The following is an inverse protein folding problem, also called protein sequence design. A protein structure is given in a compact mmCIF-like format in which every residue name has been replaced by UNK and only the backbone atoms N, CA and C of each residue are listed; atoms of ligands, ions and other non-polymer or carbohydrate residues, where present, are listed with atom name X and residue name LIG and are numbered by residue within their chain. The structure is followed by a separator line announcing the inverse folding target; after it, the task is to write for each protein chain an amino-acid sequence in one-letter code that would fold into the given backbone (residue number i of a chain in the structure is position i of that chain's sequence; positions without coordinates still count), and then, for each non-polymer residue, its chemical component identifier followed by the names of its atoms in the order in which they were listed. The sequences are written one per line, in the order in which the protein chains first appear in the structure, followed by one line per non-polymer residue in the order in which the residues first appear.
data_IF_050480903004
#
_entry.id   IF_050480903004
#
_cell.length_a   1.000
_cell.length_b   1.000
_cell.length_c   1.000
_cell.angle_alpha   90.00
_cell.angle_beta   90.00
_cell.angle_gamma   90.00
#
_symmetry.space_group_name_H-M   'P 1'
#
loop_
_entity.id
_entity.type
_entity.pdbx_description
1 polymer ?
#
# COMPACT_ATOMS: atom_id res chain seq x y z
N UNK A 1 -14.94 -24.90 -17.25
CA UNK A 1 -15.48 -24.41 -16.12
C UNK A 1 -14.37 -23.21 -15.70
N UNK A 2 -15.63 -22.10 -15.65
CA UNK A 2 -14.55 -20.55 -15.22
C UNK A 2 -14.60 -20.84 -13.66
N UNK A 3 -13.41 -20.85 -13.06
CA UNK A 3 -13.87 -20.39 -11.39
C UNK A 3 -14.49 -19.42 -10.96
N UNK A 4 -14.72 -18.42 -11.73
CA UNK A 4 -15.95 -17.04 -11.20
C UNK A 4 -17.33 -17.76 -11.14
N UNK A 5 -17.62 -18.82 -11.99
CA UNK A 5 -18.79 -19.28 -11.61
C UNK A 5 -19.34 -19.75 -10.19
N UNK A 6 -17.88 -20.55 -9.85
CA UNK A 6 -18.15 -20.85 -8.86
C UNK A 6 -18.26 -19.94 -7.35
N UNK A 7 -17.68 -18.94 -7.38
CA UNK A 7 -17.62 -18.12 -6.67
C UNK A 7 -18.41 -17.11 -6.42
N UNK A 8 -19.73 -16.99 -7.32
CA UNK A 8 -20.77 -15.78 -7.37
C UNK A 8 -21.70 -16.55 -6.67
N UNK A 9 -22.31 -17.71 -6.16
CA UNK A 9 -23.40 -17.94 -5.14
C UNK A 9 -22.59 -17.58 -3.87
N UNK A 10 -21.34 -17.79 -3.58
CA UNK A 10 -20.54 -18.02 -2.20
C UNK A 10 -20.15 -16.25 -1.57
N UNK A 11 -20.10 -15.27 -2.76
CA UNK A 11 -20.09 -14.19 -2.96
C UNK A 11 -21.35 -13.55 -2.89
N UNK A 12 -22.67 -13.57 -3.33
CA UNK A 12 -24.21 -13.34 -3.26
C UNK A 12 -24.41 -13.37 -2.13
N UNK A 13 -24.22 -15.00 -1.36
CA UNK A 13 -24.63 -15.10 -0.09
C UNK A 13 -23.82 -14.24 0.79
N UNK A 14 -23.12 -13.66 0.84
CA UNK A 14 -22.21 -12.98 1.81
C UNK A 14 -21.31 -13.90 2.46
N UNK A 15 -21.28 -14.82 2.43
CA UNK A 15 -20.58 -16.62 3.40
C UNK A 15 -19.36 -16.01 2.88
N UNK A 16 -18.86 -15.74 1.68
CA UNK A 16 -17.29 -14.94 1.14
C UNK A 16 -16.94 -13.74 1.72
N UNK A 17 -16.15 -13.31 2.43
CA UNK A 17 -15.34 -11.90 1.76
C UNK A 17 -14.16 -11.71 1.42
N UNK A 18 -13.87 -11.05 0.19
CA UNK A 18 -12.56 -11.22 -0.61
C UNK A 18 -11.92 -9.33 -0.60
N UNK A 19 -10.82 -9.87 -1.14
CA UNK A 19 -10.09 -7.81 -1.26
C UNK A 19 -9.73 -8.21 -2.65
N UNK A 20 -9.86 -7.73 -3.81
CA UNK A 20 -9.42 -7.73 -5.32
C UNK A 20 -8.57 -6.61 -4.80
N UNK A 21 -7.30 -6.80 -5.59
CA UNK A 21 -6.52 -5.77 -6.12
C UNK A 21 -6.35 -5.76 -7.43
N UNK A 22 -6.41 -4.65 -8.41
CA UNK A 22 -6.58 -4.63 -9.84
C UNK A 22 -6.36 -3.64 -10.29
N UNK A 23 -5.57 -3.33 -12.00
CA UNK A 23 -5.65 -2.41 -12.51
C UNK A 23 -6.92 -1.77 -13.10
N UNK A 24 -7.24 -0.24 -13.56
CA UNK A 24 -7.97 0.36 -14.48
C UNK A 24 -8.54 -0.34 -15.31
N UNK A 25 -7.52 -0.83 -16.21
CA UNK A 25 -7.77 -1.14 -17.31
C UNK A 25 -8.06 -2.41 -17.41
N UNK A 26 -7.37 -3.28 -17.17
CA UNK A 26 -8.17 -4.67 -15.97
C UNK A 26 -9.40 -4.69 -15.50
N UNK A 27 -9.74 -3.83 -14.67
CA UNK A 27 -11.32 -3.44 -14.28
C UNK A 27 -12.28 -3.30 -14.94
N UNK A 28 -11.85 -2.54 -15.99
CA UNK A 28 -12.72 -2.28 -17.01
C UNK A 28 -13.15 -3.05 -18.26
N UNK A 29 -12.03 -3.75 -18.62
CA UNK A 29 -12.00 -4.54 -19.63
C UNK A 29 -12.60 -5.82 -19.68
N UNK A 30 -12.18 -6.61 -18.13
CA UNK A 30 -12.61 -7.85 -17.59
C UNK A 30 -13.85 -7.75 -16.40
N UNK A 31 -13.80 -7.06 -15.53
CA UNK A 31 -14.62 -7.03 -14.39
C UNK A 31 -15.61 -6.43 -14.54
N UNK A 32 -15.63 -5.02 -15.36
CA UNK A 32 -17.01 -4.34 -15.34
C UNK A 32 -17.96 -4.98 -16.51
N UNK A 33 -17.74 -5.65 -17.10
CA UNK A 33 -18.09 -7.01 -18.44
C UNK A 33 -19.18 -7.73 -17.29
N UNK A 34 -18.36 -8.32 -16.00
CA UNK A 34 -19.62 -9.32 -14.96
C UNK A 34 -20.44 -8.44 -14.42
N UNK A 35 -21.69 -8.59 -14.97
CA UNK A 35 -22.58 -7.80 -13.94
C UNK A 35 -22.89 -8.44 -12.82
N UNK A 36 -22.54 -9.71 -12.72
CA UNK A 36 -22.64 -9.82 -10.81
C UNK A 36 -21.93 -10.15 -10.31
N UNK A 37 -20.51 -9.98 -10.04
CA UNK A 37 -19.67 -9.41 -9.97
C UNK A 37 -19.52 -8.24 -9.79
N UNK A 38 -19.42 -6.75 -10.52
CA UNK A 38 -19.21 -6.21 -10.40
C UNK A 38 -20.34 -4.64 -9.39
N UNK A 39 -21.52 -5.51 -9.45
CA UNK A 39 -22.53 -5.08 -8.11
C UNK A 39 -22.30 -5.32 -6.93
N UNK A 40 -21.41 -6.68 -6.57
CA UNK A 40 -20.73 -7.58 -5.09
C UNK A 40 -19.94 -6.54 -4.75
N UNK A 41 -18.52 -6.23 -5.13
CA UNK A 41 -17.93 -5.45 -5.28
C UNK A 41 -17.96 -3.72 -4.64
N UNK A 42 -17.33 -3.62 -4.12
CA UNK A 42 -17.43 -1.88 -3.59
C UNK A 42 -16.15 -1.47 -4.01
N UNK A 43 -16.02 -0.58 -5.12
CA UNK A 43 -15.11 -0.41 -6.39
C UNK A 43 -14.18 0.49 -4.98
N UNK A 44 -13.20 1.15 -4.96
CA UNK A 44 -12.11 2.01 -3.90
C UNK A 44 -11.09 2.07 -5.03
N UNK A 45 -11.62 3.60 -5.08
CA UNK A 45 -9.87 3.84 -6.25
C UNK A 45 -8.89 4.11 -5.57
N UNK A 46 -7.52 3.87 -5.65
CA UNK A 46 -6.45 3.68 -4.96
C UNK A 46 -5.82 5.11 -6.22
N UNK A 47 -5.53 6.38 -5.71
CA UNK A 47 -5.00 7.51 -6.57
C UNK A 47 -3.31 7.20 -5.99
N UNK A 48 -2.63 7.44 -7.37
CA UNK A 48 -1.26 8.14 -7.19
C UNK A 48 -1.14 8.95 -5.86
N UNK A 49 0.08 9.32 -5.06
CA UNK A 49 -0.05 9.85 -4.11
C UNK A 49 0.56 10.80 -4.38
N UNK A 50 0.94 12.04 -3.66
CA UNK A 50 1.18 13.26 -4.25
C UNK A 50 2.77 13.49 -3.33
N UNK A 51 3.89 13.88 -4.33
CA UNK A 51 5.02 14.07 -3.88
C UNK A 51 5.19 14.33 -2.22
N UNK A 52 4.34 15.30 -1.76
CA UNK A 52 4.61 15.41 -0.26
C UNK A 52 4.22 14.29 0.82
N UNK A 53 2.92 13.60 0.02
CA UNK A 53 2.43 12.44 1.02
C UNK A 53 3.65 11.60 0.56
N UNK A 54 3.88 11.03 -0.30
CA UNK A 54 5.12 10.00 -0.45
C UNK A 54 6.65 10.21 0.29
N UNK A 55 7.27 11.67 0.34
CA UNK A 55 7.44 12.05 1.70
C UNK A 55 7.61 11.96 3.02
N UNK A 56 5.88 11.64 3.48
CA UNK A 56 6.03 11.23 4.66
C UNK A 56 5.81 9.44 4.93
N UNK A 57 5.45 8.88 3.58
CA UNK A 57 5.58 7.89 3.58
C UNK A 57 6.98 7.14 3.65
N UNK A 58 8.03 7.53 3.02
CA UNK A 58 9.38 7.43 3.11
C UNK A 58 10.22 7.81 4.61
N UNK A 59 9.25 8.77 5.04
CA UNK A 59 9.48 8.89 6.63
C UNK A 59 9.31 7.82 7.49
N UNK A 60 8.34 7.29 7.03
CA UNK A 60 7.84 5.88 8.11
C UNK A 60 8.27 4.96 8.02
N UNK A 61 9.00 4.65 6.83
CA UNK A 61 9.89 3.46 5.91
C UNK A 61 11.43 3.53 6.66
N UNK A 62 11.37 5.06 6.69
CA UNK A 62 13.08 5.69 6.90
C UNK A 62 14.05 4.23 7.92
N UNK A 63 13.21 4.20 9.40
CA UNK A 63 14.13 3.41 9.95
C UNK A 63 14.22 2.10 9.69
N UNK A 64 13.60 1.30 9.17
CA UNK A 64 13.68 0.14 8.94
C UNK A 64 14.83 0.32 7.57
N UNK A 65 14.61 0.72 6.78
CA UNK A 65 16.08 1.09 5.56
C UNK A 65 16.92 1.44 6.44
N UNK A 66 17.49 2.19 7.23
CA UNK A 66 18.35 2.37 8.15
C UNK A 66 19.18 1.23 8.54
N UNK A 67 17.95 0.96 9.19
CA UNK A 67 18.78 -0.66 9.57
C UNK A 67 19.25 -1.56 9.07
N UNK A 68 18.85 -1.75 7.99
CA UNK A 68 19.07 -2.71 7.09
C UNK A 68 20.68 -2.27 6.27
N UNK A 69 20.28 -1.17 5.49
CA UNK A 69 21.88 -0.63 4.77
C UNK A 69 22.60 -0.21 5.97
N UNK A 70 22.32 0.06 7.10
CA UNK A 70 23.88 1.10 8.50
C UNK A 70 23.99 2.05 7.53
N UNK A 71 22.95 3.10 6.48
CA UNK A 71 22.94 3.88 6.47
C UNK A 71 22.38 5.19 7.13
N UNK A 72 22.19 6.44 7.40
CA UNK A 72 21.29 7.47 7.50
C UNK A 72 20.92 8.62 6.24
N UNK A 73 19.73 8.44 6.10
CA UNK A 73 19.02 9.31 4.92
C UNK A 73 18.90 10.53 6.17
N UNK A 74 19.12 11.41 5.09
CA UNK A 74 18.80 13.26 5.40
C UNK A 74 17.47 13.51 4.68
N UNK A 75 16.71 14.41 5.52
CA UNK A 75 15.33 14.62 5.29
C UNK A 75 15.59 15.52 3.88
N UNK A 76 16.64 15.94 3.26
CA UNK A 76 16.59 16.31 1.62
C UNK A 76 16.59 15.17 0.84
N UNK A 77 17.53 14.16 1.41
CA UNK A 77 17.35 12.86 0.72
C UNK A 77 16.09 12.35 0.04
N UNK A 78 15.68 12.27 1.25
CA UNK A 78 14.01 11.89 0.98
C UNK A 78 13.27 13.03 0.11
N UNK A 79 13.29 14.39 0.28
CA UNK A 79 12.89 14.86 -0.65
C UNK A 79 13.05 14.93 -2.17
N UNK A 80 14.13 14.59 -2.38
CA UNK A 80 14.91 14.33 -3.72
C UNK A 80 14.67 13.19 -4.26
N UNK A 81 14.95 12.32 -3.04
CA UNK A 81 14.22 10.91 -3.72
C UNK A 81 12.91 10.84 -4.59
N UNK A 82 11.53 11.28 -3.87
CA UNK A 82 10.64 11.55 -4.19
C UNK A 82 10.45 12.91 -5.51
N UNK A 83 10.95 13.54 -5.65
CA UNK A 83 11.21 14.92 -6.78
C UNK A 83 11.22 14.03 -7.77
N UNK A 84 12.97 13.36 -7.64
CA UNK A 84 13.71 13.34 -8.51
C UNK A 84 13.07 12.08 -9.50
N UNK A 85 12.21 11.21 -8.59
CA UNK A 85 11.56 9.84 -9.05
C UNK A 85 10.67 10.32 -10.22
N UNK A 86 9.73 11.47 -9.34
CA UNK A 86 8.46 11.81 -9.85
C UNK A 86 8.77 12.45 -11.71
N UNK A 87 10.05 13.31 -11.49
CA UNK A 87 10.44 14.13 -12.69
C UNK A 87 11.07 13.35 -13.55
N UNK A 88 12.11 12.35 -13.79
CA UNK A 88 12.66 12.07 -14.13
C UNK A 88 12.20 10.23 -14.82
N UNK A 89 11.90 9.62 -13.94
CA UNK A 89 11.18 7.78 -13.89
C UNK A 89 9.63 7.97 -14.02
N UNK A 90 9.77 7.98 -15.91
CA UNK A 90 8.48 8.14 -16.56
C UNK A 90 7.94 6.27 -16.26
N UNK A 91 6.70 5.96 -16.40
CA UNK A 91 6.29 4.96 -16.39
C UNK A 91 5.77 3.96 -15.55
N UNK A 92 6.46 4.70 -14.08
CA UNK A 92 6.19 4.17 -13.05
C UNK A 92 5.57 5.30 -12.23
N UNK A 93 4.84 4.68 -10.89
CA UNK A 93 3.83 5.62 -9.98
C UNK A 93 4.62 5.96 -9.15
N UNK A 94 4.35 6.59 -8.00
CA UNK A 94 4.80 7.41 -6.61
C UNK A 94 3.61 5.83 -6.16
N UNK A 95 4.77 5.55 -5.10
CA UNK A 95 5.21 5.36 -4.04
C UNK A 95 6.57 4.88 -4.35
N UNK A 96 6.43 3.83 -4.85
CA UNK A 96 7.08 2.38 -5.57
C UNK A 96 8.42 3.13 -6.24
N UNK A 97 8.45 4.07 -7.01
CA UNK A 97 9.73 4.04 -7.76
C UNK A 97 10.54 5.50 -6.44
N UNK A 98 9.96 5.64 -5.76
CA UNK A 98 10.99 6.67 -5.01
C UNK A 98 11.50 5.85 -3.86
N UNK A 99 10.64 4.86 -3.52
CA UNK A 99 11.38 3.39 -2.32
C UNK A 99 12.41 3.04 -3.23
N UNK A 100 12.05 2.93 -4.59
CA UNK A 100 13.37 2.05 -5.31
C UNK A 100 14.48 2.62 -5.09
N UNK A 101 14.36 4.29 -5.39
CA UNK A 101 15.45 4.71 -5.34
C UNK A 101 16.02 5.14 -4.17
N UNK A 102 15.45 5.29 -2.85
CA UNK A 102 15.97 4.76 -1.72
C UNK A 102 16.60 3.75 -1.43
N UNK A 103 16.44 2.79 -1.72
CA UNK A 103 16.83 0.93 -1.21
C UNK A 103 18.21 1.54 -2.22
N UNK A 104 18.24 1.73 -3.40
CA UNK A 104 19.57 1.88 -4.42
C UNK A 104 19.96 2.94 -3.78
N UNK A 105 19.98 3.74 -3.41
CA UNK A 105 21.08 4.40 -2.88
C UNK A 105 21.51 3.74 -1.25
N UNK A 106 21.47 3.63 -0.55
CA UNK A 106 21.21 2.82 0.61
C UNK A 106 22.29 1.93 0.47
N UNK A 107 21.93 0.95 -0.51
CA UNK A 107 22.53 -0.60 -1.58
C UNK A 107 23.95 0.49 -1.77
N UNK A 108 24.26 1.25 -2.97
CA UNK A 108 25.62 2.11 -3.27
C UNK A 108 26.48 2.42 -2.33
N UNK A 109 25.53 2.80 -0.94
CA UNK A 109 26.64 3.20 0.10
C UNK A 109 27.10 2.38 0.58
N UNK A 110 26.67 1.02 1.01
CA UNK A 110 26.97 0.15 1.40
C UNK A 110 28.52 -0.66 0.38
N UNK A 111 28.31 -0.58 -0.50
CA UNK A 111 29.20 -1.28 -1.49
C UNK A 111 30.71 -0.41 -1.72
N UNK A 112 30.29 0.77 -0.85
CA UNK A 112 31.36 1.79 -1.19
C UNK A 112 32.86 1.55 0.20
N UNK A 113 34.00 1.75 -0.14
CA UNK A 113 35.21 1.22 0.77
C UNK A 113 34.83 2.14 1.92
N UNK A 114 35.03 1.92 2.99
CA UNK A 114 34.74 2.29 4.21
C UNK A 114 35.01 3.81 4.59
N UNK A 115 36.16 4.26 3.74
CA UNK A 115 36.53 5.48 3.67
C UNK A 115 35.87 6.71 3.04
N UNK A 116 35.04 6.26 1.99
CA UNK A 116 34.07 6.60 1.38
C UNK A 116 32.76 6.75 1.65
N UNK A 117 32.61 5.95 2.80
CA UNK A 117 30.94 5.65 3.39
C UNK A 117 30.67 7.05 4.00
N UNK A 118 29.40 7.45 4.03
CA UNK A 118 28.76 8.27 4.58
C UNK A 118 28.64 8.39 5.90
N UNK A 119 29.40 8.54 6.80
CA UNK A 119 29.65 8.10 8.17
C UNK A 119 28.00 8.49 8.95
N UNK A 120 27.58 7.09 9.01
CA UNK A 120 26.36 7.09 10.13
C UNK A 120 27.00 6.96 11.33
N UNK A 121 26.63 8.29 12.18
CA UNK A 121 27.03 9.02 13.76
C UNK A 121 26.11 7.80 15.07
N UNK A 122 25.72 6.70 14.91
CA UNK A 122 25.16 6.11 15.77
C UNK A 122 25.90 4.19 16.43
N UNK A 123 26.66 4.39 17.13
CA UNK A 123 26.87 3.50 17.96
C UNK A 123 25.60 3.01 19.33
N UNK A 124 24.63 2.83 18.66
CA UNK A 124 23.70 1.82 19.34
C UNK A 124 23.35 0.73 18.71
N UNK A 125 23.68 -0.20 19.40
CA UNK A 125 23.00 -1.84 19.85
C UNK A 125 21.76 -1.73 18.94
N UNK A 126 21.01 -1.97 17.80
CA UNK A 126 19.15 -1.97 18.01
C UNK A 126 19.70 -3.20 17.94
N UNK A 127 18.55 -3.93 19.04
CA UNK A 127 18.42 -5.36 18.43
C UNK A 127 17.13 -5.50 18.21
N UNK A 128 17.46 -6.76 16.83
CA UNK A 128 15.90 -7.00 15.60
C UNK A 128 14.77 -6.90 16.47
N UNK A 129 14.36 -5.77 15.69
CA UNK A 129 12.81 -5.23 15.90
C UNK A 129 12.09 -6.34 14.35
N UNK A 130 11.82 -7.71 14.95
CA UNK A 130 10.84 -8.25 14.62
C UNK A 130 9.79 -7.38 14.22
N UNK A 131 8.83 -7.13 13.35
CA UNK A 131 7.67 -6.86 13.81
C UNK A 131 6.63 -7.80 13.92
N UNK A 132 6.35 -7.81 15.19
CA UNK A 132 5.19 -8.29 15.61
C UNK A 132 3.99 -7.67 14.73
N UNK A 133 3.69 -8.51 14.10
CA UNK A 133 2.13 -8.43 13.39
C UNK A 133 1.36 -8.15 14.12
N UNK A 134 0.81 -6.61 14.61
CA UNK A 134 -0.35 -5.93 14.97
C UNK A 134 -1.68 -6.40 14.50
N UNK A 135 -2.15 -7.72 15.27
CA UNK A 135 -3.46 -7.83 14.98
C UNK A 135 -4.38 -6.68 14.68
N UNK A 136 -4.69 -7.16 13.27
CA UNK A 136 -5.71 -5.77 12.63
C UNK A 136 -7.07 -5.71 13.61
N UNK A 137 -7.38 -4.78 14.59
CA UNK A 137 -8.81 -4.96 14.99
C UNK A 137 -9.64 -5.19 14.20
N UNK A 138 -10.13 -6.28 14.12
CA UNK A 138 -11.53 -7.44 13.60
C UNK A 138 -13.11 -6.12 14.31
N UNK A 139 -13.16 -5.28 13.48
CA UNK A 139 -14.17 -4.52 13.76
C UNK A 139 -15.45 -5.56 13.60
N UNK A 140 -16.70 -6.00 14.55
CA UNK A 140 -17.33 -6.72 14.38
C UNK A 140 -18.38 -6.65 13.14
N UNK A 141 -18.55 -6.72 12.11
CA UNK A 141 -19.84 -6.76 11.25
C UNK A 141 -21.01 -6.68 11.80
N UNK A 142 -21.83 -5.79 12.09
CA UNK A 142 -23.02 -6.12 12.87
C UNK A 142 -23.71 -6.52 11.51
N UNK A 143 -24.10 -7.84 11.69
CA UNK A 143 -25.34 -8.32 10.30
C UNK A 143 -26.47 -8.08 11.68
N UNK A 144 -27.52 -7.06 11.61
CA UNK A 144 -28.47 -7.16 12.11
C UNK A 144 -29.37 -7.32 11.09
N UNK A 145 -29.84 -8.45 10.92
CA UNK A 145 -31.12 -8.92 9.96
C UNK A 145 -32.50 -8.10 10.74
N UNK A 146 -32.93 -8.01 9.93
CA UNK A 146 -34.67 -7.93 10.24
C UNK A 146 -35.11 -6.46 10.25
N UNK A 147 -36.17 -6.25 9.56
CA UNK A 147 -37.33 -5.76 9.45
C UNK A 147 -37.45 -4.41 9.98
N UNK A 148 -38.07 -3.28 9.12
CA UNK A 148 -38.79 -2.26 8.99
C UNK A 148 -39.60 -1.80 7.89
N UNK A 149 -40.53 -3.01 7.51
CA UNK A 149 -41.34 -2.78 6.71
C UNK A 149 -42.34 -1.44 7.61
N UNK A 150 -42.49 -0.34 6.54
CA UNK A 150 -43.64 0.89 6.61
C UNK A 150 -44.45 0.88 7.96
N UNK A 151 -44.19 1.97 7.99
CA UNK A 151 -45.38 2.15 8.40
C UNK A 151 -45.44 4.50 8.34
N UNK A 152 -46.43 4.64 7.50
CA UNK A 152 -46.43 5.64 7.09
C UNK A 152 -46.23 7.06 8.63
N UNK A 153 -45.85 7.82 8.50
CA UNK A 153 -46.98 9.31 8.86
C UNK A 153 -46.59 10.37 8.49
N UNK A 154 -46.66 12.00 8.80
CA UNK A 154 -45.70 13.06 9.09
C UNK A 154 -45.28 14.13 8.06
N UNK A 155 -46.09 14.97 6.85
CA UNK A 155 -46.36 15.51 6.32
C UNK A 155 -45.41 15.53 4.87
#
# INVERSE_FOLDING_TARGET
MDASNLLKPALAKGSLRCIGATTYDEYRTIFDKDHALSRRFQKIDVVEPTVAETVQILRGLKPMFEAFHQVRYTQGALEAAAELSARYINGRFLPDKAIDVMDEAGAAQRILPKSKQKKSSAKRKSKPSSPKSRGFPKRPCRTTTNKCCNSSAAI
#
